data_IF_324350025512
#
_entry.id   IF_324350025512
#
_cell.length_a   1.000
_cell.length_b   1.000
_cell.length_c   1.000
_cell.angle_alpha   90.00
_cell.angle_beta   90.00
_cell.angle_gamma   90.00
#
_symmetry.space_group_name_H-M   'P 1'
#
loop_
_entity.id
_entity.type
_entity.pdbx_description
1 polymer ?
#
# COMPACT_ATOMS: atom_id res chain seq x y z
N UNK A 1 9.64 -18.66 10.60
CA UNK A 1 10.87 -17.79 9.57
C UNK A 1 10.42 -16.72 9.74
N UNK A 2 11.46 -15.56 9.43
CA UNK A 2 11.16 -14.45 9.35
C UNK A 2 11.96 -14.19 7.62
N UNK A 3 10.83 -12.57 7.44
CA UNK A 3 10.71 -12.40 6.57
C UNK A 3 11.20 -10.43 6.42
N UNK A 4 12.07 -10.46 5.04
CA UNK A 4 12.44 -8.58 5.24
C UNK A 4 11.82 -8.31 3.70
N UNK A 5 11.44 -6.63 3.83
CA UNK A 5 10.80 -5.92 3.10
C UNK A 5 11.37 -4.95 3.04
N UNK A 6 11.85 -4.20 1.43
CA UNK A 6 12.71 -3.47 1.24
C UNK A 6 11.50 -1.91 0.83
N UNK A 7 11.26 -1.26 1.76
CA UNK A 7 10.52 0.09 1.71
C UNK A 7 10.45 0.52 0.76
N UNK A 8 9.56 1.60 0.01
CA UNK A 8 9.58 2.27 -0.56
C UNK A 8 10.31 3.43 0.21
N UNK A 9 11.06 4.65 -0.45
CA UNK A 9 11.61 5.47 0.42
C UNK A 9 10.92 6.93 0.17
N UNK A 10 9.49 6.88 -0.12
CA UNK A 10 9.16 7.94 0.33
C UNK A 10 7.86 8.80 1.21
N UNK A 11 7.89 7.86 2.43
CA UNK A 11 7.07 8.12 3.70
C UNK A 11 7.68 6.50 4.42
N UNK A 12 8.55 6.41 4.94
CA UNK A 12 8.80 5.19 5.77
C UNK A 12 7.85 4.34 6.92
N UNK A 13 6.91 5.68 7.67
CA UNK A 13 6.34 5.40 8.31
C UNK A 13 4.60 4.64 7.87
N UNK A 14 4.85 5.63 6.80
CA UNK A 14 3.13 4.87 6.30
C UNK A 14 3.42 3.72 5.50
N UNK A 15 4.74 3.60 4.64
CA UNK A 15 5.22 2.21 3.97
C UNK A 15 5.20 1.39 5.00
N UNK A 16 5.73 1.19 6.56
CA UNK A 16 5.57 0.52 7.90
C UNK A 16 3.98 -0.04 8.03
N UNK A 17 3.16 1.43 8.02
CA UNK A 17 1.82 1.14 8.50
C UNK A 17 0.91 0.65 7.59
N UNK A 18 1.28 0.25 6.04
CA UNK A 18 0.59 -0.30 4.87
C UNK A 18 1.05 -2.31 4.96
N UNK A 19 2.17 -2.07 5.63
CA UNK A 19 3.11 -3.74 5.95
C UNK A 19 1.75 -3.84 7.11
N UNK A 20 1.44 -3.49 8.38
CA UNK A 20 1.18 -3.83 9.54
C UNK A 20 -0.60 -3.85 9.00
N UNK A 21 -0.80 -3.07 8.22
CA UNK A 21 -2.77 -3.09 7.83
C UNK A 21 -2.51 -4.60 6.75
N UNK A 22 -1.89 -4.43 5.99
CA UNK A 22 -1.61 -6.34 5.07
C UNK A 22 -1.97 -7.21 6.30
N UNK A 23 -0.90 -7.17 7.13
CA UNK A 23 -0.75 -8.21 8.49
C UNK A 23 -2.33 -8.60 9.13
N UNK A 24 -2.84 -7.38 9.04
CA UNK A 24 -3.69 -7.42 9.94
C UNK A 24 -5.03 -7.67 9.02
N UNK A 25 -5.22 -7.39 7.30
CA UNK A 25 -6.70 -8.13 6.63
C UNK A 25 -6.07 -9.85 6.60
N UNK A 26 -5.48 -10.00 7.16
CA UNK A 26 -5.10 -11.72 7.02
C UNK A 26 -5.03 -12.19 8.62
N UNK A 27 -5.16 -11.58 9.62
CA UNK A 27 -5.41 -11.62 10.69
C UNK A 27 -3.98 -12.60 11.43
N UNK A 28 -2.88 -11.45 11.22
CA UNK A 28 -1.70 -11.64 11.33
C UNK A 28 -1.67 -10.70 12.45
N UNK A 29 -0.26 -10.86 13.34
CA UNK A 29 0.55 -10.01 14.37
C UNK A 29 0.82 -8.89 13.55
N UNK A 30 0.77 -7.98 14.05
CA UNK A 30 1.09 -6.94 13.33
C UNK A 30 2.47 -6.31 14.00
N UNK A 31 3.26 -7.31 14.39
CA UNK A 31 4.82 -6.96 14.72
C UNK A 31 5.94 -6.87 13.81
N UNK A 32 6.34 -5.57 13.18
CA UNK A 32 7.13 -5.09 12.66
C UNK A 32 8.33 -4.35 13.13
N UNK A 33 8.99 -4.80 12.98
CA UNK A 33 10.94 -3.79 12.94
C UNK A 33 10.85 -3.63 12.12
N UNK A 34 11.93 -2.34 12.19
CA UNK A 34 12.05 -1.66 10.95
C UNK A 34 13.32 -1.07 11.30
N UNK A 35 14.34 -1.05 10.44
CA UNK A 35 15.65 -0.57 10.47
C UNK A 35 16.08 0.50 9.16
N UNK A 36 15.92 1.32 8.80
CA UNK A 36 15.92 2.08 7.88
C UNK A 36 15.30 1.92 6.82
N UNK A 37 15.38 1.25 5.51
CA UNK A 37 13.80 1.06 5.02
C UNK A 37 13.67 -0.32 4.75
N UNK A 38 14.11 -1.13 5.72
CA UNK A 38 14.13 -2.47 5.69
C UNK A 38 13.27 -2.89 7.44
N UNK A 39 11.80 -3.50 6.44
CA UNK A 39 10.83 -3.93 7.97
C UNK A 39 11.12 -5.76 7.98
N UNK A 40 11.07 -5.86 9.10
CA UNK A 40 11.49 -7.30 9.61
C UNK A 40 9.92 -7.57 10.20
N UNK A 41 9.58 -9.03 9.68
CA UNK A 41 8.43 -9.25 10.66
C UNK A 41 8.36 -11.19 10.81
N UNK A 42 7.97 -11.51 11.58
CA UNK A 42 7.96 -13.20 11.56
C UNK A 42 6.99 -13.89 10.98
N UNK A 43 5.43 -13.09 10.65
CA UNK A 43 4.85 -13.43 9.80
C UNK A 43 4.82 -13.70 8.60
N UNK A 44 4.43 -14.89 8.20
CA UNK A 44 4.45 -15.54 6.79
C UNK A 44 3.30 -14.87 5.93
N UNK A 45 3.73 -14.02 5.37
CA UNK A 45 3.30 -12.85 3.95
C UNK A 45 2.30 -13.62 3.28
N UNK A 46 1.07 -13.46 2.99
CA UNK A 46 -0.11 -13.87 1.82
C UNK A 46 -0.01 -12.49 1.13
N UNK A 47 -0.55 -12.53 0.17
CA UNK A 47 -1.15 -11.16 -0.79
C UNK A 47 -0.33 -10.18 -1.03
N UNK A 48 1.23 -10.78 -0.94
CA UNK A 48 2.44 -9.69 -1.44
C UNK A 48 1.90 -8.66 -2.36
N UNK A 49 1.02 -8.84 -3.73
CA UNK A 49 1.04 -7.53 -4.16
C UNK A 49 0.03 -6.90 -4.43
N UNK A 50 -0.47 -6.78 -2.83
CA UNK A 50 -1.63 -5.80 -2.38
C UNK A 50 -0.52 -4.57 -1.74
N UNK A 51 0.92 -4.78 -1.56
CA UNK A 51 1.54 -3.55 -1.52
C UNK A 51 1.90 -3.02 -2.04
N UNK A 52 1.73 -1.65 -2.27
CA UNK A 52 2.32 -0.37 -2.74
C UNK A 52 3.33 0.26 -2.30
N UNK A 53 3.67 0.55 -1.05
CA UNK A 53 5.06 0.78 -0.85
C UNK A 53 6.28 -0.19 0.08
N UNK A 54 6.40 -1.34 -1.02
CA UNK A 54 7.53 -2.05 -0.77
C UNK A 54 7.89 -2.17 -2.16
N UNK A 55 9.20 -2.73 -2.21
CA UNK A 55 9.80 -2.77 -3.65
C UNK A 55 9.96 -3.98 -3.34
N UNK A 56 10.38 -5.09 -2.69
CA UNK A 56 10.71 -6.75 -2.84
C UNK A 56 10.50 -7.04 -1.36
N UNK A 57 10.31 -8.39 -1.18
CA UNK A 57 10.49 -9.47 0.06
C UNK A 57 11.31 -10.42 -0.25
N UNK A 58 12.07 -10.81 0.97
CA UNK A 58 12.52 -11.68 0.96
C UNK A 58 12.70 -12.74 2.15
N UNK A 59 12.83 -14.10 2.60
CA UNK A 59 12.94 -14.70 3.97
C UNK A 59 14.39 -14.47 3.94
N UNK A 60 14.70 -14.00 5.12
CA UNK A 60 15.70 -13.63 6.15
C UNK A 60 16.29 -14.54 6.06
N UNK A 61 18.00 -14.88 5.51
CA UNK A 61 18.62 -16.23 5.40
C UNK A 61 19.66 -14.93 6.83
N UNK A 62 20.53 -14.26 6.94
CA UNK A 62 21.37 -13.82 7.63
C UNK A 62 21.19 -12.24 7.79
N UNK A 63 21.87 -11.78 9.14
CA UNK A 63 22.31 -10.67 9.43
C UNK A 63 23.64 -10.34 10.05
N UNK A 64 24.29 -9.72 9.48
CA UNK A 64 25.73 -9.60 9.20
C UNK A 64 26.64 -8.17 9.53
N UNK A 65 28.00 -8.26 9.78
CA UNK A 65 28.18 -7.14 9.81
C UNK A 65 29.05 -6.74 8.20
N UNK A 66 29.48 -5.56 8.13
CA UNK A 66 30.30 -5.58 6.96
C UNK A 66 31.41 -6.39 6.40
N UNK A 67 32.13 -5.99 7.78
CA UNK A 67 33.49 -6.87 7.53
C UNK A 67 33.37 -8.16 7.81
N UNK A 68 32.33 -9.00 8.62
CA UNK A 68 32.66 -10.20 8.56
C UNK A 68 30.97 -10.72 7.52
N UNK A 69 31.02 -11.33 6.24
CA UNK A 69 29.84 -11.30 5.73
C UNK A 69 29.69 -13.11 6.42
N UNK A 70 28.68 -13.42 7.48
CA UNK A 70 28.41 -14.35 7.74
C UNK A 70 27.13 -15.17 7.60
N UNK A 71 27.22 -16.02 6.55
CA UNK A 71 25.94 -16.70 5.86
C UNK A 71 26.17 -18.72 6.26
N UNK A 72 25.16 -19.59 6.54
CA UNK A 72 24.82 -20.52 6.63
C UNK A 72 23.79 -21.37 5.40
N UNK A 73 23.38 -20.13 5.02
CA UNK A 73 22.56 -21.05 4.24
C UNK A 73 23.17 -21.43 3.07
N UNK A 74 23.41 -22.62 1.93
CA UNK A 74 23.86 -22.50 1.06
C UNK A 74 22.41 -23.06 -0.42
N UNK A 75 22.46 -22.21 -1.84
CA UNK A 75 21.69 -22.31 -2.47
C UNK A 75 22.01 -23.61 -2.93
N UNK A 76 20.58 -24.68 -3.35
CA UNK A 76 20.90 -25.98 -4.44
C UNK A 76 20.84 -26.15 -5.31
N UNK A 77 20.45 -24.83 -5.95
CA UNK A 77 20.42 -24.94 -7.67
C UNK A 77 21.54 -23.56 -8.19
N UNK A 78 21.11 -23.24 -9.44
CA UNK A 78 22.23 -21.72 -10.14
C UNK A 78 21.35 -20.55 -9.58
N UNK A 79 22.24 -19.57 -8.64
CA UNK A 79 21.66 -18.41 -8.38
C UNK A 79 22.37 -17.21 -8.84
N UNK A 80 21.70 -15.66 -8.47
CA UNK A 80 22.67 -14.47 -8.48
C UNK A 80 22.34 -14.12 -7.37
N UNK A 81 23.30 -13.03 -6.90
CA UNK A 81 23.13 -12.16 -5.98
C UNK A 81 22.90 -10.55 -6.19
N UNK A 82 22.04 -9.92 -5.51
CA UNK A 82 21.64 -8.87 -6.18
C UNK A 82 21.52 -7.59 -4.69
N UNK A 83 22.90 -7.14 -4.63
CA UNK A 83 23.06 -5.92 -3.85
C UNK A 83 22.63 -4.73 -4.02
N UNK A 84 21.78 -4.12 -2.81
CA UNK A 84 21.22 -2.66 -2.47
C UNK A 84 22.25 -1.93 -1.91
N UNK A 85 22.74 -1.03 -1.82
CA UNK A 85 23.41 0.17 -1.06
C UNK A 85 22.39 0.94 -0.65
N UNK A 86 21.68 0.51 0.36
CA UNK A 86 20.68 1.66 1.12
C UNK A 86 21.68 2.83 1.92
N UNK A 87 23.02 3.00 1.80
CA UNK A 87 23.90 4.13 1.61
C UNK A 87 24.23 5.13 0.84
N UNK A 88 25.13 6.14 0.90
CA UNK A 88 26.46 6.66 -0.12
C UNK A 88 27.17 5.75 -0.10
N UNK A 89 27.60 4.63 -0.23
CA UNK A 89 28.52 4.67 -0.26
C UNK A 89 29.37 3.66 -1.45
N UNK A 90 28.58 2.76 -2.29
CA UNK A 90 28.11 2.23 -3.40
C UNK A 90 28.94 0.91 -3.16
N UNK A 91 28.57 0.09 -2.12
CA UNK A 91 29.53 -1.04 -2.04
C UNK A 91 28.90 -2.67 -2.39
N UNK A 92 28.19 -2.34 -3.37
CA UNK A 92 27.25 -3.40 -4.01
C UNK A 92 27.89 -4.45 -4.78
N UNK A 93 29.02 -3.95 -5.72
CA UNK A 93 30.14 -5.02 -6.47
C UNK A 93 30.87 -5.61 -5.40
N UNK A 94 31.43 -5.30 -4.17
CA UNK A 94 32.38 -6.16 -3.30
C UNK A 94 31.39 -6.80 -2.53
N UNK A 95 30.01 -6.69 -2.11
CA UNK A 95 29.22 -7.41 -1.40
C UNK A 95 28.69 -8.43 -2.12
N UNK A 96 28.37 -8.47 -3.41
CA UNK A 96 27.99 -9.20 -4.82
C UNK A 96 28.78 -10.41 -4.63
N UNK A 97 30.20 -9.79 -4.92
CA UNK A 97 31.08 -10.99 -5.40
C UNK A 97 31.66 -12.01 -4.11
N UNK A 98 31.95 -11.01 -2.70
CA UNK A 98 31.86 -11.83 -1.85
C UNK A 98 31.34 -12.64 -1.51
N UNK A 99 29.92 -12.72 -1.93
CA UNK A 99 28.70 -13.32 -1.29
C UNK A 99 28.93 -14.32 -2.53
N UNK A 100 29.30 -13.99 -3.44
CA UNK A 100 28.92 -14.98 -5.01
C UNK A 100 30.41 -16.58 -4.48
N UNK A 101 31.43 -15.84 -4.25
CA UNK A 101 32.58 -16.56 -4.05
C UNK A 101 32.10 -18.04 -2.33
N UNK A 102 31.59 -17.24 -1.78
CA UNK A 102 30.95 -17.89 -0.39
C UNK A 102 29.74 -18.91 0.02
N UNK A 103 28.89 -18.27 -1.68
CA UNK A 103 27.99 -18.83 -1.64
C UNK A 103 28.37 -20.43 -2.86
N UNK A 104 28.93 -20.04 -3.63
CA UNK A 104 29.42 -20.72 -4.84
C UNK A 104 30.29 -22.05 -3.90
N UNK A 105 29.49 -23.76 -4.67
CA UNK A 105 30.46 -24.63 -4.77
C UNK A 105 30.14 -25.64 -5.94
N UNK A 106 30.92 -27.04 -5.84
CA UNK A 106 30.90 -27.70 -6.75
C UNK A 106 29.52 -28.09 -7.60
N UNK A 107 28.48 -28.30 -6.96
CA UNK A 107 26.81 -28.83 -6.71
C UNK A 107 26.17 -26.98 -7.46
N UNK A 108 26.35 -25.99 -7.61
CA UNK A 108 25.70 -24.80 -7.67
C UNK A 108 26.58 -23.80 -8.57
N UNK A 109 26.30 -22.95 -8.90
CA UNK A 109 26.95 -22.14 -9.61
C UNK A 109 26.06 -21.02 -9.56
N UNK A 110 27.06 -19.62 -9.99
CA UNK A 110 26.25 -18.28 -10.26
C UNK A 110 25.59 -17.87 -11.86
N UNK A 111 24.93 -17.83 -12.12
CA UNK A 111 23.73 -17.41 -13.06
C UNK A 111 23.20 -16.19 -12.77
N UNK A 112 23.94 -15.00 -13.48
CA UNK A 112 23.66 -13.38 -13.83
C UNK A 112 21.89 -13.38 -14.71
N UNK A 113 21.71 -14.80 -15.60
CA UNK A 113 20.52 -14.24 -16.31
C UNK A 113 19.81 -14.86 -16.11
N UNK A 114 19.72 -16.22 -15.69
CA UNK A 114 18.57 -17.38 -16.03
C UNK A 114 18.50 -17.98 -14.31
N UNK A 115 18.72 -17.47 -12.64
CA UNK A 115 19.14 -17.58 -11.92
C UNK A 115 17.84 -18.81 -11.20
N UNK A 116 17.77 -19.81 -10.57
CA UNK A 116 16.86 -20.62 -10.20
C UNK A 116 16.56 -20.06 -8.59
N UNK A 117 17.44 -19.44 -7.73
CA UNK A 117 17.28 -18.48 -6.88
C UNK A 117 18.24 -17.33 -6.94
N UNK A 118 17.33 -16.18 -6.33
CA UNK A 118 17.79 -14.77 -6.21
C UNK A 118 17.98 -14.45 -4.63
N UNK A 119 19.29 -14.38 -4.28
CA UNK A 119 20.33 -13.58 -2.98
C UNK A 119 20.10 -11.99 -2.83
N UNK A 120 19.36 -11.68 -2.18
CA UNK A 120 18.95 -10.55 -1.96
C UNK A 120 19.86 -9.98 -0.70
N UNK A 121 21.35 -8.52 -0.98
CA UNK A 121 21.38 -8.07 0.09
C UNK A 121 21.76 -6.83 -0.02
N UNK A 122 20.84 -6.87 1.61
CA UNK A 122 20.87 -5.16 1.86
C UNK A 122 21.63 -4.41 2.70
N UNK A 123 22.59 -3.39 2.42
CA UNK A 123 23.55 -2.72 2.75
C UNK A 123 23.27 -1.85 4.07
N UNK A 124 23.33 -1.69 4.96
CA UNK A 124 22.92 -1.19 5.97
C UNK A 124 24.19 0.02 6.45
N UNK A 125 24.40 0.83 7.50
CA UNK A 125 25.52 1.37 7.56
C UNK A 125 26.35 0.30 8.60
N UNK A 126 26.07 0.07 9.46
CA UNK A 126 26.03 -0.88 10.26
C UNK A 126 26.61 -2.68 9.83
N UNK A 127 25.65 -3.31 9.24
CA UNK A 127 25.17 -4.46 8.60
C UNK A 127 24.88 -4.64 7.38
N UNK A 128 24.88 -5.96 7.20
CA UNK A 128 24.19 -5.94 6.11
C UNK A 128 22.78 -7.52 6.15
N UNK A 129 21.87 -7.33 5.39
CA UNK A 129 20.57 -8.26 5.74
C UNK A 129 20.89 -8.85 4.51
N UNK A 130 20.39 -10.15 4.67
CA UNK A 130 20.70 -11.22 3.39
C UNK A 130 19.32 -11.93 3.82
N UNK A 131 19.19 -11.79 2.31
CA UNK A 131 17.53 -12.78 2.07
C UNK A 131 17.60 -13.48 1.00
N UNK A 132 16.83 -14.64 1.04
CA UNK A 132 15.98 -15.59 -0.46
C UNK A 132 15.34 -14.13 -0.83
N UNK A 133 15.09 -14.25 -2.12
CA UNK A 133 13.99 -13.51 -2.74
C UNK A 133 12.59 -14.35 -2.71
N UNK A 134 11.26 -13.76 -2.04
CA UNK A 134 10.19 -14.26 -2.96
C UNK A 134 9.45 -13.79 -3.90
N UNK A 135 9.52 -12.14 -3.94
CA UNK A 135 8.96 -11.53 -4.98
C UNK A 135 9.24 -10.09 -4.83
N UNK A 136 9.63 -9.72 -6.14
CA UNK A 136 9.03 -8.03 -6.56
C UNK A 136 7.71 -7.61 -6.48
N UNK A 137 7.83 -6.47 -5.95
CA UNK A 137 6.28 -5.85 -6.45
C UNK A 137 6.67 -4.57 -7.53
N UNK A 138 5.94 -5.14 -8.52
CA UNK A 138 5.79 -4.31 -9.77
C UNK A 138 4.66 -3.50 -9.58
N UNK A 139 5.34 -2.57 -9.27
CA UNK A 139 4.95 -1.05 -8.78
C UNK A 139 4.52 -0.07 -10.34
N UNK A 140 5.04 -0.26 -11.19
CA UNK A 140 4.58 -0.57 -12.57
C UNK A 140 3.35 -0.70 -13.00
N UNK A 141 2.39 -1.67 -12.23
CA UNK A 141 1.26 -1.18 -12.22
C UNK A 141 0.08 -0.52 -11.79
N UNK A 142 0.93 0.24 -10.85
CA UNK A 142 -0.45 1.47 -10.41
C UNK A 142 -0.08 2.46 -11.68
N UNK A 143 0.99 2.78 -12.36
CA UNK A 143 1.18 3.59 -13.28
C UNK A 143 0.05 3.19 -14.76
N UNK A 144 -0.37 2.14 -14.81
CA UNK A 144 -1.40 1.95 -15.45
C UNK A 144 -2.79 2.12 -15.37
N UNK A 145 -2.66 2.44 -13.87
CA UNK A 145 -4.44 2.50 -13.75
C UNK A 145 -4.07 4.14 -13.00
N UNK A 146 -3.10 4.77 -13.41
CA UNK A 146 -2.92 6.54 -13.52
C UNK A 146 -4.42 7.21 -13.76
N UNK A 147 -4.78 8.00 -13.20
CA UNK A 147 -6.11 8.94 -13.69
C UNK A 147 -6.36 9.07 -15.06
N UNK A 148 -5.13 9.72 -15.83
CA UNK A 148 -4.86 9.61 -17.83
C UNK A 148 -5.17 8.47 -18.46
N UNK A 149 -5.21 7.09 -17.84
CA UNK A 149 -5.44 5.96 -18.58
C UNK A 149 -6.44 5.58 -18.29
N UNK A 150 -7.56 5.81 -17.43
CA UNK A 150 -8.75 5.36 -17.25
C UNK A 150 -9.64 6.04 -18.00
N UNK A 151 -11.01 5.06 -18.41
CA UNK A 151 -11.78 5.70 -19.26
C UNK A 151 -12.75 7.12 -19.06
N UNK A 152 -12.69 7.66 -17.27
CA UNK A 152 -13.19 8.44 -17.59
C UNK A 152 -12.20 9.17 -16.10
N UNK A 153 -11.80 10.46 -16.47
CA UNK A 153 -11.15 11.40 -16.01
C UNK A 153 -11.30 12.31 -15.31
N UNK A 154 -11.22 12.65 -14.07
CA UNK A 154 -11.30 14.09 -13.63
C UNK A 154 -9.91 14.57 -13.30
N UNK A 155 -9.61 15.73 -13.41
CA UNK A 155 -8.21 16.54 -12.57
C UNK A 155 -7.67 15.84 -11.17
N UNK A 156 -8.94 16.25 -10.33
CA UNK A 156 -9.09 15.60 -9.18
C UNK A 156 -9.09 14.12 -8.75
N UNK A 157 -8.22 13.21 -9.41
CA UNK A 157 -8.33 12.02 -8.80
C UNK A 157 -7.09 11.82 -8.10
N UNK A 158 -7.25 10.72 -6.79
CA UNK A 158 -6.13 10.19 -5.80
C UNK A 158 -4.98 9.08 -7.23
N UNK A 159 -4.20 9.52 -6.29
CA UNK A 159 -3.22 8.84 -7.38
C UNK A 159 -3.30 6.91 -6.62
N UNK A 160 -3.03 6.02 -7.58
CA UNK A 160 -3.64 4.34 -7.14
C UNK A 160 -2.43 3.92 -6.04
N UNK A 161 -1.54 4.10 -6.00
CA UNK A 161 -0.41 4.15 -4.85
C UNK A 161 -0.91 4.34 -3.64
N UNK A 162 -1.43 5.45 -3.35
CA UNK A 162 -2.02 6.60 -2.20
C UNK A 162 -3.07 5.63 -2.27
N UNK A 163 -4.05 5.52 -3.25
CA UNK A 163 -5.52 4.50 -2.74
C UNK A 163 -5.41 3.19 -2.36
N UNK A 164 -4.46 2.12 -2.86
CA UNK A 164 -4.10 1.02 -2.46
C UNK A 164 -3.17 1.17 -1.06
N UNK A 165 -2.80 1.99 -0.59
CA UNK A 165 -2.33 2.34 0.67
C UNK A 165 -3.52 2.73 1.94
N UNK A 166 -4.68 3.34 0.96
CA UNK A 166 -5.44 3.77 2.20
C UNK A 166 -6.67 2.41 2.28
N UNK A 167 -6.87 1.71 1.27
CA UNK A 167 -7.46 0.25 1.37
C UNK A 167 -6.31 -0.96 1.78
N UNK A 168 -4.99 -0.74 1.77
CA UNK A 168 -4.49 -1.81 3.26
C UNK A 168 -4.73 -1.44 4.43
N UNK A 169 -4.29 0.17 4.60
CA UNK A 169 -4.84 0.91 6.40
C UNK A 169 -5.75 -0.22 6.77
N UNK A 170 -7.25 0.08 5.83
CA UNK A 170 -8.13 -0.08 6.66
C UNK A 170 -8.15 -1.58 7.02
N UNK A 171 -7.61 -2.62 6.48
CA UNK A 171 -7.41 -3.78 7.20
C UNK A 171 -8.18 -4.81 6.41
N UNK A 172 -9.31 -4.80 5.78
CA UNK A 172 -10.25 -5.28 5.09
C UNK A 172 -9.69 -6.30 4.44
N UNK A 173 -10.17 -7.82 5.01
CA UNK A 173 -9.95 -9.13 4.03
C UNK A 173 -10.24 -9.11 2.76
N UNK A 174 -9.84 -9.78 1.48
CA UNK A 174 -10.91 -10.11 0.25
C UNK A 174 -11.92 -10.84 0.58
N UNK A 175 -13.21 -10.84 0.44
CA UNK A 175 -14.48 -10.95 0.48
C UNK A 175 -15.07 -10.39 1.62
N UNK A 176 -14.12 -9.21 2.08
CA UNK A 176 -14.99 -8.44 3.00
C UNK A 176 -15.62 -6.76 2.15
N UNK A 177 -16.11 -5.89 2.56
CA UNK A 177 -16.70 -4.42 2.66
C UNK A 177 -16.32 -3.87 2.39
N UNK A 178 -16.18 -1.89 1.40
CA UNK A 178 -15.73 -0.81 1.67
C UNK A 178 -16.64 0.35 1.23
N UNK A 179 -17.13 1.50 1.57
CA UNK A 179 -17.77 2.28 1.17
C UNK A 179 -16.95 4.10 0.95
N UNK A 180 -16.86 3.90 0.04
CA UNK A 180 -16.34 5.43 -0.55
C UNK A 180 -17.40 6.59 -0.71
N UNK A 181 -17.36 7.32 0.41
CA UNK A 181 -18.40 8.45 0.39
C UNK A 181 -18.46 9.58 -0.57
N UNK A 182 -17.28 9.81 -1.17
CA UNK A 182 -17.13 10.80 -2.14
C UNK A 182 -16.32 10.19 -3.22
N UNK A 183 -16.89 8.88 -4.00
CA UNK A 183 -15.96 8.22 -4.64
C UNK A 183 -15.88 8.71 -5.91
N UNK A 184 -15.65 10.25 -6.51
CA UNK A 184 -15.20 10.74 -7.20
C UNK A 184 -15.42 9.89 -9.06
N UNK A 185 -14.21 9.68 -9.51
CA UNK A 185 -13.49 8.97 -10.90
C UNK A 185 -13.72 6.88 -10.06
N UNK A 186 -13.72 6.98 -8.85
CA UNK A 186 -13.91 5.18 -8.13
C UNK A 186 -12.35 5.25 -7.97
N UNK A 187 -11.19 5.70 -7.36
CA UNK A 187 -9.65 5.54 -7.38
C UNK A 187 -9.88 4.80 -6.62
N UNK A 188 -10.47 5.18 -4.97
CA UNK A 188 -10.23 4.05 -4.00
C UNK A 188 -10.83 2.60 -4.57
N UNK A 189 -12.22 2.39 -4.88
CA UNK A 189 -13.01 1.54 -5.35
C UNK A 189 -12.41 0.78 -6.56
N UNK A 190 -11.44 1.05 -7.45
CA UNK A 190 -10.84 0.29 -8.12
C UNK A 190 -9.52 -0.51 -7.19
N UNK A 191 -9.00 0.26 -6.29
CA UNK A 191 -7.92 -0.29 -5.91
C UNK A 191 -8.39 -1.66 -4.55
N UNK A 192 -9.53 -1.35 -4.11
CA UNK A 192 -10.30 -1.99 -3.19
C UNK A 192 -11.01 -3.03 -4.28
N UNK A 193 -11.40 -3.34 -5.17
CA UNK A 193 -11.94 -4.46 -6.16
C UNK A 193 -10.50 -5.14 -6.59
N UNK A 194 -9.70 -4.56 -6.99
CA UNK A 194 -8.54 -5.21 -7.42
C UNK A 194 -8.03 -6.17 -6.31
N UNK A 195 -8.48 -5.65 -4.94
CA UNK A 195 -8.26 -6.33 -3.81
C UNK A 195 -8.86 -8.08 -3.19
N UNK A 196 -9.62 -8.08 -4.39
CA UNK A 196 -11.60 -8.52 -4.17
C UNK A 196 -12.10 -8.37 -3.16
N UNK A 197 -12.40 -7.22 -2.44
CA UNK A 197 -13.30 -6.13 -1.48
C UNK A 197 -14.36 -5.80 -2.31
N UNK A 198 -15.50 -6.43 -2.27
CA UNK A 198 -16.86 -5.50 -2.76
C UNK A 198 -16.99 -4.09 -2.35
N UNK A 199 -16.65 -3.50 -3.38
CA UNK A 199 -17.23 -1.76 -3.53
C UNK A 199 -18.43 -1.22 -3.33
N UNK A 200 -18.70 -0.31 -2.45
CA UNK A 200 -20.13 0.63 -2.34
C UNK A 200 -19.29 2.10 -2.79
N UNK A 201 -20.41 2.95 -3.01
CA UNK A 201 -19.86 4.28 -3.17
C UNK A 201 -21.21 5.55 -3.55
N UNK A 202 -20.47 6.46 -3.18
CA UNK A 202 -21.94 7.57 -3.37
C UNK A 202 -20.93 8.56 -3.94
N UNK A 203 -21.72 9.72 -4.60
CA UNK A 203 -21.17 11.00 -4.89
C UNK A 203 -22.34 11.56 -5.47
N UNK A 204 -22.47 13.01 -4.95
CA UNK A 204 -23.83 13.78 -5.89
C UNK A 204 -23.61 14.63 -6.82
N UNK A 205 -22.09 14.17 -8.01
CA UNK A 205 -22.34 14.58 -9.02
C UNK A 205 -22.76 13.17 -10.07
N UNK A 206 -23.72 13.11 -10.93
CA UNK A 206 -24.78 12.10 -11.98
C UNK A 206 -23.08 11.80 -12.77
N UNK A 207 -22.45 13.07 -13.27
CA UNK A 207 -21.44 12.36 -14.55
C UNK A 207 -20.37 11.72 -13.57
N UNK A 208 -19.99 11.69 -12.28
CA UNK A 208 -18.88 11.11 -11.69
C UNK A 208 -19.75 9.45 -11.19
N UNK A 209 -20.59 9.29 -11.24
CA UNK A 209 -21.45 8.29 -11.26
C UNK A 209 -21.49 7.01 -12.20
N UNK A 210 -21.60 7.65 -13.11
CA UNK A 210 -21.60 7.02 -14.66
C UNK A 210 -20.24 6.88 -14.72
N UNK A 211 -19.12 7.94 -14.51
CA UNK A 211 -17.50 7.70 -14.86
C UNK A 211 -16.56 6.43 -13.64
N UNK A 212 -17.71 6.79 -12.84
CA UNK A 212 -17.09 5.40 -11.52
C UNK A 212 -17.72 4.37 -12.31
N UNK A 213 -18.26 3.52 -12.50
CA UNK A 213 -18.92 2.80 -13.01
C UNK A 213 -18.40 2.18 -14.09
N UNK A 214 -18.23 3.22 -15.20
CA UNK A 214 -17.25 3.08 -16.27
C UNK A 214 -15.86 2.57 -16.23
N UNK A 215 -15.22 3.22 -15.14
CA UNK A 215 -13.97 3.00 -14.87
C UNK A 215 -13.78 1.37 -14.16
N UNK A 216 -14.70 0.92 -12.80
CA UNK A 216 -15.01 -0.14 -12.08
C UNK A 216 -15.07 -1.47 -13.09
N UNK A 217 -15.91 -0.78 -14.15
CA UNK A 217 -16.32 -2.26 -15.37
C UNK A 217 -14.80 -2.27 -16.13
N UNK A 218 -14.22 -1.59 -16.59
CA UNK A 218 -12.73 -1.50 -17.41
C UNK A 218 -11.44 -2.79 -16.42
N UNK A 219 -11.84 -2.04 -15.48
CA UNK A 219 -11.15 -2.96 -14.21
C UNK A 219 -11.54 -4.52 -13.76
N UNK A 220 -12.88 -4.67 -14.41
CA UNK A 220 -13.16 -6.32 -13.88
C UNK A 220 -13.97 -6.18 -12.72
N UNK A 221 -14.12 -4.77 -11.61
CA UNK A 221 -14.65 -5.00 -10.73
C UNK A 221 -16.16 -4.98 -10.56
N UNK A 222 -16.63 -5.45 -10.95
CA UNK A 222 -18.02 -5.66 -11.40
C UNK A 222 -19.16 -5.68 -10.12
N UNK A 223 -18.74 -6.51 -9.49
CA UNK A 223 -19.81 -6.75 -8.01
C UNK A 223 -19.13 -5.19 -7.15
N UNK A 224 -20.51 -4.08 -7.70
CA UNK A 224 -20.44 -2.64 -6.97
C UNK A 224 -21.74 -2.19 -6.64
N UNK A 225 -21.62 -1.31 -5.73
CA UNK A 225 -22.97 -0.97 -5.69
C UNK A 225 -22.53 0.77 -5.29
N UNK A 226 -22.72 1.55 -6.56
CA UNK A 226 -22.61 3.06 -6.85
C UNK A 226 -23.99 3.65 -7.46
N UNK A 227 -23.94 4.51 -5.83
CA UNK A 227 -25.49 5.65 -6.16
C UNK A 227 -24.82 7.37 -6.04
N UNK A 228 -26.06 8.08 -6.82
CA UNK A 228 -26.02 9.69 -6.74
C UNK A 228 -26.75 9.62 -5.04
N UNK A 229 -26.25 10.04 -4.51
CA UNK A 229 -26.73 10.84 -3.19
C UNK A 229 -25.12 11.33 -2.18
N UNK A 230 -25.86 11.99 -1.77
CA UNK A 230 -25.32 13.02 -1.00
C UNK A 230 -25.10 12.03 0.74
N UNK A 231 -23.78 12.49 1.39
CA UNK A 231 -23.17 11.10 2.08
C UNK A 231 -24.38 11.14 3.99
N UNK A 232 -25.22 12.64 3.88
CA UNK A 232 -25.75 12.27 4.84
C UNK A 232 -26.79 11.35 5.19
N UNK A 233 -27.65 10.81 3.43
CA UNK A 233 -28.17 9.85 3.48
C UNK A 233 -27.45 8.56 2.92
N UNK A 234 -26.37 8.46 2.73
CA UNK A 234 -25.60 6.93 3.00
C UNK A 234 -26.31 5.80 3.53
N UNK A 235 -26.48 6.34 5.35
CA UNK A 235 -27.05 4.99 5.88
C UNK A 235 -28.21 4.75 5.65
N UNK A 236 -29.77 5.19 5.47
CA UNK A 236 -30.25 5.14 5.06
C UNK A 236 -30.20 4.19 3.74
N UNK A 237 -29.61 4.91 2.58
CA UNK A 237 -30.30 3.91 0.90
C UNK A 237 -29.37 2.45 1.15
N UNK A 238 -28.03 2.41 1.89
CA UNK A 238 -27.56 1.61 1.96
C UNK A 238 -28.21 0.24 3.05
N UNK A 239 -28.45 0.64 4.01
CA UNK A 239 -29.31 -0.55 5.02
C UNK A 239 -28.92 -1.30 5.19
N UNK A 240 -27.02 -1.23 6.06
CA UNK A 240 -26.28 -2.47 6.13
C UNK A 240 -24.86 -1.15 6.46
N UNK A 241 -23.98 -2.01 7.13
CA UNK A 241 -22.92 -1.38 7.45
C UNK A 241 -21.89 -2.06 7.13
N UNK A 242 -20.49 -1.73 6.75
CA UNK A 242 -19.16 -1.73 5.96
C UNK A 242 -18.58 -2.43 6.67
N UNK A 243 -17.59 -2.95 6.56
CA UNK A 243 -16.21 -3.42 7.57
C UNK A 243 -15.14 -2.36 7.54
N UNK A 244 -15.34 -1.56 6.40
CA UNK A 244 -14.61 -0.17 6.62
C UNK A 244 -15.58 1.07 5.85
N UNK A 245 -14.73 2.21 5.99
CA UNK A 245 -15.21 2.92 5.41
C UNK A 245 -13.52 4.04 4.70
N UNK A 246 -13.83 4.39 3.43
CA UNK A 246 -12.14 4.63 2.55
C UNK A 246 -12.62 5.83 2.08
N UNK A 247 -12.05 7.16 2.01
CA UNK A 247 -12.66 7.93 1.33
C UNK A 247 -11.43 9.36 1.27
N UNK A 248 -11.83 10.07 0.18
CA UNK A 248 -10.67 11.23 0.37
C UNK A 248 -11.83 12.50 0.26
N UNK A 249 -11.86 13.36 1.45
CA UNK A 249 -12.71 14.36 1.81
C UNK A 249 -13.02 15.09 0.81
N UNK A 250 -13.91 16.16 0.37
CA UNK A 250 -14.09 17.11 -0.80
C UNK A 250 -13.08 18.35 0.15
N UNK A 251 -12.28 19.18 -0.41
CA UNK A 251 -11.70 20.30 -0.33
C UNK A 251 -12.03 21.03 -0.88
N UNK A 252 -11.74 22.69 -0.82
CA UNK A 252 -11.71 23.58 -2.19
C UNK A 252 -12.77 24.75 -2.04
N UNK A 253 -12.37 25.75 -2.34
CA UNK A 253 -13.03 26.85 -2.04
C UNK A 253 -14.32 27.13 -3.04
N UNK A 254 -15.16 26.11 -3.43
CA UNK A 254 -16.52 26.17 -3.95
C UNK A 254 -18.16 26.43 -3.14
N UNK A 255 -17.84 26.51 -1.96
CA UNK A 255 -19.37 27.34 -1.62
C UNK A 255 -19.26 27.45 0.01
N UNK A 256 -20.23 28.05 0.03
CA UNK A 256 -20.23 29.25 1.32
C UNK A 256 -21.01 28.11 2.34
N UNK A 257 -21.07 27.18 2.41
CA UNK A 257 -20.75 25.41 3.39
C UNK A 257 -19.74 24.53 3.20
N UNK A 258 -18.67 25.05 3.62
CA UNK A 258 -17.60 24.64 2.78
C UNK A 258 -17.33 23.40 3.91
N UNK A 259 -17.66 23.46 5.16
CA UNK A 259 -17.63 21.89 6.41
C UNK A 259 -18.50 21.34 6.41
N UNK A 260 -19.87 21.65 5.68
CA UNK A 260 -20.78 20.64 5.97
C UNK A 260 -20.90 19.66 5.44
N UNK A 261 -20.40 19.02 4.20
CA UNK A 261 -20.19 17.72 4.17
C UNK A 261 -18.89 16.44 5.24
N UNK A 262 -17.84 17.38 5.74
CA UNK A 262 -17.23 16.61 6.67
C UNK A 262 -17.55 16.35 7.68
N UNK A 263 -18.82 17.45 8.39
CA UNK A 263 -19.45 17.19 9.34
C UNK A 263 -20.41 16.07 9.16
N UNK A 264 -21.11 16.23 8.10
CA UNK A 264 -22.04 15.12 7.82
C UNK A 264 -21.47 13.94 7.67
N UNK A 265 -20.57 13.91 6.98
CA UNK A 265 -19.58 12.65 6.94
C UNK A 265 -19.17 12.03 8.37
N UNK A 266 -18.41 13.04 9.44
CA UNK A 266 -18.48 12.27 11.06
C UNK A 266 -19.23 11.93 11.36
N UNK A 267 -20.90 12.60 11.02
CA UNK A 267 -22.15 12.11 12.13
C UNK A 267 -22.38 10.95 11.75
N UNK A 268 -22.54 10.54 9.73
CA UNK A 268 -23.26 9.65 9.61
C UNK A 268 -22.27 8.12 9.71
N UNK A 269 -21.09 8.41 9.82
CA UNK A 269 -19.75 7.32 10.00
C UNK A 269 -20.11 6.30 11.36
N UNK A 270 -20.39 6.37 12.32
CA UNK A 270 -21.07 5.38 13.44
C UNK A 270 -22.16 4.31 12.54
N UNK A 271 -23.04 4.87 11.95
CA UNK A 271 -23.92 4.48 11.43
C UNK A 271 -23.12 3.61 10.05
N UNK A 272 -22.42 3.97 9.43
CA UNK A 272 -21.95 3.45 8.03
C UNK A 272 -20.54 2.32 8.38
N UNK A 273 -20.22 2.17 9.35
CA UNK A 273 -19.32 0.99 9.95
C UNK A 273 -19.07 0.94 11.31
N UNK A 274 -18.60 -0.41 11.84
CA UNK A 274 -17.97 -0.69 13.35
C UNK A 274 -16.55 -1.13 13.01
N UNK A 275 -15.78 -0.83 11.68
CA UNK A 275 -14.94 -0.89 11.89
C UNK A 275 -14.22 -0.02 11.49
N UNK A 276 -13.02 -0.27 10.73
CA UNK A 276 -12.21 1.21 10.74
C UNK A 276 -12.63 2.25 9.76
N UNK A 277 -12.48 3.50 10.49
CA UNK A 277 -12.46 4.54 8.51
C UNK A 277 -11.35 5.55 8.80
N UNK A 278 -11.25 4.83 7.07
CA UNK A 278 -9.35 5.70 6.42
C UNK A 278 -9.57 7.06 5.82
N UNK A 279 -9.59 7.90 6.43
CA UNK A 279 -10.38 9.23 4.96
C UNK A 279 -8.79 10.35 4.88
N UNK A 280 -9.06 10.64 4.25
CA UNK A 280 -7.92 12.39 3.68
C UNK A 280 -9.11 13.59 3.97
N UNK A 281 -7.92 14.19 4.40
CA UNK A 281 -7.87 15.78 4.10
C UNK A 281 -6.82 16.76 4.25
N UNK A 282 -7.29 18.21 3.66
CA UNK A 282 -6.17 19.03 3.57
C UNK A 282 -5.83 19.80 4.70
N UNK A 283 -6.39 19.41 5.94
CA UNK A 283 -6.49 19.96 7.35
C UNK A 283 -5.58 18.90 8.13
N UNK A 284 -4.52 19.25 9.01
CA UNK A 284 -4.29 18.13 9.57
C UNK A 284 -4.82 17.63 10.83
N UNK A 285 -6.08 18.25 11.14
CA UNK A 285 -7.05 18.48 12.57
C UNK A 285 -8.38 18.62 11.67
N UNK A 286 -9.56 17.80 12.08
CA UNK A 286 -10.71 17.87 11.89
C UNK A 286 -11.88 17.93 13.15
N UNK A 287 -12.00 19.14 13.56
CA UNK A 287 -12.76 18.80 15.20
C UNK A 287 -11.08 18.99 16.04
N UNK A 288 -11.85 17.53 16.53
CA UNK A 288 -10.64 16.64 18.01
C UNK A 288 -10.28 15.60 17.20
N UNK A 289 -9.80 15.24 16.45
CA UNK A 289 -9.40 14.36 15.37
C UNK A 289 -8.17 14.93 14.95
N UNK A 290 -6.67 14.34 15.13
CA UNK A 290 -5.50 14.75 14.30
C UNK A 290 -5.57 13.48 13.35
N UNK A 291 -4.58 13.90 12.50
CA UNK A 291 -4.20 13.04 11.00
C UNK A 291 -3.06 12.14 12.03
N UNK A 292 -3.00 11.46 11.62
CA UNK A 292 -1.73 10.23 11.68
C UNK A 292 -0.64 10.36 10.86
N UNK A 293 -0.96 10.41 9.47
CA UNK A 293 0.11 10.90 8.66
C UNK A 293 0.14 12.39 7.63
N UNK A 294 1.12 12.80 7.15
CA UNK A 294 0.92 13.97 6.53
C UNK A 294 1.63 13.91 4.88
N UNK A 295 0.75 13.83 3.80
CA UNK A 295 1.34 13.83 2.48
C UNK A 295 2.19 15.24 1.53
N UNK A 296 3.39 15.14 1.36
CA UNK A 296 2.98 16.92 0.82
C UNK A 296 2.70 16.15 -0.91
N UNK A 297 2.01 16.68 -1.32
CA UNK A 297 1.55 16.40 -2.67
C UNK A 297 2.32 17.91 -3.44
N UNK A 298 1.75 18.67 -3.34
CA UNK A 298 3.10 20.07 -4.66
C UNK A 298 2.86 21.24 -3.60
N UNK A 299 3.46 21.84 -3.72
CA UNK A 299 3.35 23.70 -2.72
C UNK A 299 2.23 24.15 -2.55
N UNK A 300 1.05 23.72 -2.96
CA UNK A 300 -0.17 24.32 -2.53
C UNK A 300 -1.17 23.59 -2.35
N UNK A 301 -0.68 21.95 -1.48
CA UNK A 301 -1.31 21.40 -1.38
C UNK A 301 -0.37 19.90 -0.19
N UNK A 302 -0.79 20.19 0.73
CA UNK A 302 -1.01 19.16 1.64
C UNK A 302 -1.93 18.11 1.90
N UNK A 303 -1.91 16.75 1.68
CA UNK A 303 -3.05 15.64 2.40
C UNK A 303 -2.70 15.11 3.45
N UNK A 304 -3.95 14.83 4.52
CA UNK A 304 -3.38 14.11 5.65
C UNK A 304 -4.65 13.19 5.79
N UNK A 305 -3.93 11.67 6.45
CA UNK A 305 -4.93 10.56 6.34
C UNK A 305 -5.09 10.72 7.69
N UNK A 306 -6.26 10.01 8.02
CA UNK A 306 -6.70 9.46 9.39
C UNK A 306 -7.09 8.11 9.32
N UNK A 307 -6.69 7.57 10.50
CA UNK A 307 -7.31 6.61 10.49
C UNK A 307 -7.98 6.30 12.55
N UNK A 308 -9.31 6.21 11.94
CA UNK A 308 -10.39 5.83 13.02
C UNK A 308 -11.19 4.50 13.46
#
# INVERSE_FOLDING_TARGET
MTYTYLLAGENLDLAQKELEGLLGSQNLKKEVQRKQRIAITKQEPKLLKRLALTHEVSQLLSRTTLEELEITYRPKQSFSIRAKDLTENDRKEKIENELGEKLSTEENSVDLENPKETIKAYILEDEVIIGKEITEIDRGLFEKRKNQKRPFSSPVSLDPVLARVLVNLSEVSAGGSVLDTFCGTGGILIEAGLCGIAVAGTDVKPEMIKGTRKNLEEYGVINHDIREEEVINAPDIFDRKFDAVITDLPYGKASFEENRPVEDFLKTLPELTDGKAIFMYNEKKIGDIEADFEIYVHKSLTRYIFIQ
#
